data_IF_645064149310
#
_entry.id   IF_645064149310
#
_cell.length_a   1.000
_cell.length_b   1.000
_cell.length_c   1.000
_cell.angle_alpha   90.00
_cell.angle_beta   90.00
_cell.angle_gamma   90.00
#
_symmetry.space_group_name_H-M   'P 1'
#
loop_
_entity.id
_entity.type
_entity.pdbx_description
1 polymer ?
#
# COMPACT_ATOMS: atom_id res chain seq x y z
N UNK A 1 17.91 13.25 0.14
CA UNK A 1 17.13 13.42 1.36
C UNK A 1 16.14 11.93 0.75
N UNK A 2 16.48 10.59 0.83
CA UNK A 2 15.98 9.15 0.69
C UNK A 2 16.68 8.10 1.27
N UNK A 3 17.38 8.52 2.79
CA UNK A 3 17.87 7.57 3.46
C UNK A 3 17.07 7.32 4.87
N UNK A 4 15.95 7.73 4.46
CA UNK A 4 14.90 7.37 5.59
C UNK A 4 13.45 6.22 5.42
N UNK A 5 13.99 6.19 3.72
CA UNK A 5 13.38 4.22 3.79
C UNK A 5 14.32 2.97 3.56
N UNK A 6 14.86 3.06 4.07
CA UNK A 6 16.19 1.50 4.94
C UNK A 6 15.45 0.93 5.86
N UNK A 7 14.63 1.57 6.87
CA UNK A 7 13.52 0.97 7.81
C UNK A 7 12.43 0.89 7.76
N UNK A 8 11.75 1.67 6.76
CA UNK A 8 10.01 1.27 7.07
C UNK A 8 9.79 0.38 6.59
N UNK A 9 8.53 -0.31 7.59
CA UNK A 9 7.33 -1.27 7.27
C UNK A 9 7.12 -1.03 5.85
N UNK A 10 6.38 -2.32 5.07
CA UNK A 10 5.64 -2.36 3.90
C UNK A 10 4.52 -1.24 3.74
N UNK A 11 3.97 -1.16 5.24
CA UNK A 11 2.94 -0.38 5.22
C UNK A 11 3.13 1.31 5.57
N UNK A 12 4.51 1.45 6.20
CA UNK A 12 5.14 2.83 5.78
C UNK A 12 5.08 3.41 4.76
N UNK A 13 5.84 2.48 3.31
CA UNK A 13 5.82 2.58 2.34
C UNK A 13 5.37 2.73 1.95
N UNK A 14 3.97 2.14 1.47
CA UNK A 14 2.35 2.34 0.96
C UNK A 14 2.08 3.32 1.54
N UNK A 15 1.85 3.78 2.79
CA UNK A 15 1.50 5.15 3.31
C UNK A 15 1.99 6.13 2.80
N UNK A 16 3.30 6.31 2.83
CA UNK A 16 4.11 7.42 2.53
C UNK A 16 3.95 7.72 0.96
N UNK A 17 3.89 6.22 -0.28
CA UNK A 17 3.90 6.60 -1.37
C UNK A 17 2.51 7.35 -1.76
N UNK A 18 1.31 6.65 -1.03
CA UNK A 18 0.11 7.07 -1.29
C UNK A 18 -0.29 8.07 -0.83
N UNK A 19 -0.09 8.61 0.64
CA UNK A 19 0.21 10.39 1.12
C UNK A 19 1.12 10.96 0.00
N UNK A 20 2.15 10.98 -0.89
CA UNK A 20 2.66 11.80 -1.84
C UNK A 20 1.81 12.14 -3.29
N UNK A 21 1.78 10.92 -3.34
CA UNK A 21 0.90 10.86 -4.82
C UNK A 21 -0.29 11.52 -4.73
N UNK A 22 -1.25 10.89 -3.72
CA UNK A 22 -2.68 11.56 -2.99
C UNK A 22 -2.82 13.10 -2.83
N UNK A 23 -1.67 13.41 -1.98
CA UNK A 23 -1.12 15.23 -1.80
C UNK A 23 -1.21 15.91 -3.29
N UNK A 24 0.00 15.37 -4.25
CA UNK A 24 0.12 15.53 -5.43
C UNK A 24 -1.05 15.90 -6.31
N UNK A 25 -2.08 14.74 -6.48
CA UNK A 25 -3.32 14.48 -7.36
C UNK A 25 -4.41 15.66 -6.58
N UNK A 26 -4.71 15.72 -5.14
CA UNK A 26 -5.04 16.33 -4.64
C UNK A 26 -5.26 17.64 -4.77
N UNK A 27 -3.62 17.89 -4.31
CA UNK A 27 -3.36 19.98 -4.29
C UNK A 27 -3.30 20.39 -6.30
N UNK A 28 -3.05 19.46 -7.23
CA UNK A 28 -3.27 19.87 -8.49
C UNK A 28 -5.05 20.30 -8.19
N UNK A 29 -5.60 19.58 -7.83
CA UNK A 29 -7.41 19.57 -8.00
C UNK A 29 -7.80 20.42 -7.88
N UNK A 30 -7.67 20.57 -6.11
CA UNK A 30 -8.26 21.66 -5.26
C UNK A 30 -7.44 22.72 -5.65
N UNK A 31 -6.72 23.37 -6.31
CA UNK A 31 -6.15 23.81 -7.21
C UNK A 31 -6.81 25.06 -7.77
N UNK A 32 -7.67 24.15 -9.03
CA UNK A 32 -8.44 25.06 -9.94
C UNK A 32 -10.09 25.23 -9.40
N UNK A 33 -10.04 24.99 -7.63
CA UNK A 33 -11.65 25.33 -6.77
C UNK A 33 -10.85 26.70 -6.29
N UNK A 34 -9.59 27.09 -5.80
CA UNK A 34 -8.89 27.67 -5.31
C UNK A 34 -8.48 27.37 -3.64
N UNK A 35 -8.80 26.09 -3.60
CA UNK A 35 -8.68 25.62 -2.44
C UNK A 35 -7.25 24.53 -2.30
N UNK A 36 -5.87 24.42 -2.89
CA UNK A 36 -5.28 23.49 -3.45
C UNK A 36 -4.43 22.62 -1.92
N UNK A 37 -4.25 23.62 -1.13
CA UNK A 37 -3.87 23.30 0.12
C UNK A 37 -4.48 22.56 0.94
N UNK A 38 -5.91 22.70 0.93
CA UNK A 38 -7.15 21.48 1.42
C UNK A 38 -6.74 20.78 0.59
N UNK A 39 -7.04 20.09 -0.93
CA UNK A 39 -6.94 19.49 -1.73
C UNK A 39 -6.06 18.16 -1.69
N UNK A 40 -4.49 19.26 -1.19
CA UNK A 40 -3.27 17.95 -1.07
C UNK A 40 -3.52 17.61 0.44
N UNK A 41 -3.88 18.30 0.93
CA UNK A 41 -3.85 17.67 2.59
C UNK A 41 -4.88 16.45 2.62
N UNK A 42 -6.02 16.84 1.84
CA UNK A 42 -7.12 15.57 2.19
C UNK A 42 -6.31 14.29 1.19
N UNK A 43 -5.89 14.80 -0.35
CA UNK A 43 -5.56 13.40 -0.35
C UNK A 43 -4.40 12.80 -0.28
N UNK A 44 -3.26 13.47 0.57
CA UNK A 44 -2.32 12.98 1.32
C UNK A 44 -3.01 12.19 2.37
N UNK A 45 -3.82 12.53 3.16
CA UNK A 45 -4.74 12.01 4.36
C UNK A 45 -5.24 10.08 3.90
N UNK A 46 -6.05 10.89 2.45
CA UNK A 46 -6.76 9.29 1.87
C UNK A 46 -5.78 8.59 1.49
N UNK A 47 -4.94 9.14 0.39
CA UNK A 47 -3.47 8.27 0.20
C UNK A 47 -2.94 7.38 1.07
N UNK A 48 -2.15 8.39 1.99
CA UNK A 48 -1.61 7.64 3.11
C UNK A 48 -2.18 6.62 4.05
N UNK A 49 -3.76 7.20 3.93
CA UNK A 49 -4.54 5.63 4.85
C UNK A 49 -4.66 4.29 3.40
N UNK A 50 -5.47 5.04 2.76
CA UNK A 50 -5.29 3.77 1.53
C UNK A 50 -4.54 2.94 1.09
N UNK A 51 -2.90 3.66 0.92
CA UNK A 51 -1.78 3.20 0.56
C UNK A 51 -1.19 2.11 1.87
N UNK A 52 -1.51 2.60 3.32
CA UNK A 52 -0.83 1.82 4.09
C UNK A 52 -1.70 0.52 4.43
N UNK A 53 -3.24 0.42 4.04
CA UNK A 53 -3.97 -0.96 3.91
C UNK A 53 -4.09 -1.55 2.97
N UNK A 54 -3.55 -0.79 1.92
CA UNK A 54 -3.28 -1.87 0.81
C UNK A 54 -2.06 -2.80 1.12
N UNK A 55 -0.82 -1.91 1.44
CA UNK A 55 0.41 -2.27 1.37
C UNK A 55 0.12 -3.78 2.69
N UNK A 56 -0.68 -3.52 3.62
CA UNK A 56 -0.49 -4.29 4.44
C UNK A 56 -1.84 -6.17 4.25
N UNK A 57 -2.56 -5.27 3.37
CA UNK A 57 -2.81 -6.54 2.80
C UNK A 57 -1.89 -7.00 1.47
N UNK A 58 -1.06 -6.67 1.07
CA UNK A 58 -0.29 -7.48 -0.28
C UNK A 58 0.97 -8.18 0.38
N UNK A 59 1.14 -7.89 2.03
CA UNK A 59 1.33 -9.11 2.95
C UNK A 59 1.33 -10.44 2.83
N UNK A 60 0.11 -10.92 2.33
CA UNK A 60 -0.50 -11.74 2.42
C UNK A 60 -0.63 -12.60 1.26
N UNK A 61 -0.14 -13.95 1.67
CA UNK A 61 -0.31 -14.68 0.10
C UNK A 61 -1.43 -15.83 0.40
N UNK A 62 -2.02 -16.65 -0.77
CA UNK A 62 -2.60 -17.37 -0.50
C UNK A 62 -2.38 -18.67 -1.43
N UNK A 63 -2.84 -20.15 -0.93
CA UNK A 63 -2.73 -20.57 -1.84
C UNK A 63 -4.09 -20.84 -2.38
N UNK A 64 -3.79 -21.07 -4.12
CA UNK A 64 -5.21 -21.48 -4.82
C UNK A 64 -5.76 -22.71 -4.79
N UNK A 65 -4.94 -23.94 -4.47
CA UNK A 65 -5.64 -24.80 -4.06
C UNK A 65 -6.01 -25.26 -2.94
N UNK A 66 -5.65 -24.74 -1.67
CA UNK A 66 -6.41 -25.40 -0.67
C UNK A 66 -7.01 -23.89 0.25
N UNK A 67 -6.88 -23.09 -0.27
CA UNK A 67 -7.46 -21.67 0.27
C UNK A 67 -6.32 -20.96 1.31
N UNK A 68 -5.62 -21.61 1.97
CA UNK A 68 -5.28 -21.31 3.17
C UNK A 68 -4.26 -19.77 2.71
N UNK A 69 -4.19 -18.92 4.04
CA UNK A 69 -3.43 -17.52 3.93
C UNK A 69 -2.42 -17.86 5.26
N UNK A 70 -0.72 -17.35 4.38
CA UNK A 70 0.67 -16.90 5.07
C UNK A 70 1.14 -15.78 4.51
N UNK A 71 2.00 -15.92 5.97
CA UNK A 71 3.07 -14.67 5.65
C UNK A 71 3.38 -14.72 4.29
N UNK A 72 4.22 -13.01 3.86
CA UNK A 72 4.78 -13.28 2.72
C UNK A 72 6.02 -13.91 2.61
N UNK A 73 6.54 -14.35 3.88
CA UNK A 73 8.40 -15.27 3.83
C UNK A 73 7.57 -16.47 3.53
N UNK A 74 6.37 -17.05 2.92
CA UNK A 74 6.24 -18.64 2.70
C UNK A 74 5.92 -18.11 1.09
N UNK A 75 7.23 -19.24 0.22
CA UNK A 75 6.89 -19.24 -1.14
C UNK A 75 5.91 -20.13 -1.41
N UNK A 76 6.06 -21.42 -1.09
CA UNK A 76 5.48 -22.56 -0.94
C UNK A 76 4.29 -23.12 0.03
N UNK A 77 3.63 -23.59 -0.39
CA UNK A 77 2.23 -23.98 0.54
C UNK A 77 2.44 -25.43 0.96
N UNK A 78 2.91 -25.80 2.78
CA UNK A 78 3.23 -26.86 3.46
C UNK A 78 2.24 -28.30 3.09
N UNK A 79 1.26 -27.93 2.68
CA UNK A 79 0.62 -28.78 2.90
C UNK A 79 0.77 -29.45 1.43
N UNK A 80 0.67 -28.92 0.08
CA UNK A 80 0.65 -29.30 -1.14
C UNK A 80 1.89 -28.83 -1.79
N UNK A 81 2.49 -28.29 -1.60
CA UNK A 81 3.74 -28.18 -2.68
C UNK A 81 3.74 -26.77 -3.72
N UNK A 82 2.39 -26.24 -3.38
CA UNK A 82 1.74 -25.30 -4.40
C UNK A 82 2.56 -23.84 -4.43
N UNK A 83 3.09 -23.37 -5.08
CA UNK A 83 3.14 -21.67 -5.27
C UNK A 83 2.40 -20.54 -4.53
N UNK A 84 2.71 -20.17 -3.45
CA UNK A 84 1.88 -19.74 -2.94
C UNK A 84 1.26 -18.01 -3.60
N UNK A 85 0.29 -17.38 -4.05
CA UNK A 85 -0.38 -15.94 -5.16
C UNK A 85 -0.31 -15.00 -3.81
N UNK A 86 -0.02 -13.88 -4.38
CA UNK A 86 -0.26 -12.51 -3.43
C UNK A 86 -1.38 -12.21 -4.19
N UNK A 87 -2.21 -11.85 -2.91
CA UNK A 87 -3.17 -11.44 -2.60
C UNK A 87 -3.50 -10.01 -3.22
N UNK A 88 -3.05 -9.40 -4.33
CA UNK A 88 -3.03 -8.25 -4.81
C UNK A 88 -4.65 -8.14 -6.05
N UNK A 89 -5.70 -7.62 -5.15
CA UNK A 89 -6.62 -7.75 -5.99
C UNK A 89 -6.92 -6.39 -7.15
#
# INVERSE_FOLDING_TARGET
MLFLLAGCTPVQKGAGVGAVAGGALGGIIGSQSGSGGTGAAIGAAVGGITGAVVAEKAQKKFCPVCGATYSSDVVYCPKDGTELKDKTE
#
